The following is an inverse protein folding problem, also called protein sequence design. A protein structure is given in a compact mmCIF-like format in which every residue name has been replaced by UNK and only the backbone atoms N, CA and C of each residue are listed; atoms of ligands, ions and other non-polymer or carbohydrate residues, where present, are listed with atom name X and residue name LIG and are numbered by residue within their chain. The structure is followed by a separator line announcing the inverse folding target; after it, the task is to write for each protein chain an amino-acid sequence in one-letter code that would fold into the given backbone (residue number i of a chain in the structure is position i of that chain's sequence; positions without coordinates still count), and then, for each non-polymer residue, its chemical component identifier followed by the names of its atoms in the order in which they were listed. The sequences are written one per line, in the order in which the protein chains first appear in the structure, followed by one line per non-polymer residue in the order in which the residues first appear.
data_IF_029174491288
#
_entry.id   IF_029174491288
#
_cell.length_a   1.000
_cell.length_b   1.000
_cell.length_c   1.000
_cell.angle_alpha   90.00
_cell.angle_beta   90.00
_cell.angle_gamma   90.00
#
_symmetry.space_group_name_H-M   'P 1'
#
loop_
_entity.id
_entity.type
_entity.pdbx_description
1 polymer ?
#
# COMPACT_ATOMS: atom_id res chain seq x y z
N UNK A 1 -17.56 -18.11 58.25
CA UNK A 1 -18.76 -17.86 57.60
C UNK A 1 -18.16 -16.89 56.62
N UNK A 2 -18.18 -17.32 55.27
CA UNK A 2 -17.75 -16.27 54.12
C UNK A 2 -18.98 -15.72 53.94
N UNK A 3 -19.11 -14.05 54.00
CA UNK A 3 -20.34 -13.62 53.76
C UNK A 3 -20.62 -13.27 52.00
N UNK A 4 -21.64 -14.28 51.47
CA UNK A 4 -21.98 -14.06 50.14
C UNK A 4 -22.61 -12.92 49.50
N UNK A 5 -22.65 -12.05 50.08
CA UNK A 5 -22.63 -10.59 49.57
C UNK A 5 -21.59 -10.06 49.56
N UNK A 6 -20.55 -9.92 49.87
CA UNK A 6 -19.32 -9.58 49.16
C UNK A 6 -18.52 -10.09 48.43
N UNK A 7 -18.46 -11.69 47.97
CA UNK A 7 -18.40 -12.66 46.77
C UNK A 7 -18.83 -11.93 45.65
N UNK A 8 -20.73 -12.03 45.66
CA UNK A 8 -21.11 -11.37 44.35
C UNK A 8 -20.95 -9.41 44.31
N UNK A 9 -20.77 -9.01 45.01
CA UNK A 9 -20.28 -7.29 44.51
C UNK A 9 -18.94 -7.55 43.76
N UNK A 10 -17.61 -8.18 44.45
CA UNK A 10 -16.53 -8.70 43.21
C UNK A 10 -16.74 -9.06 42.48
N UNK A 11 -17.62 -10.01 42.49
CA UNK A 11 -17.76 -11.03 40.81
C UNK A 11 -18.69 -9.47 40.49
N UNK A 12 -19.74 -8.88 40.27
CA UNK A 12 -20.12 -7.46 39.79
C UNK A 12 -19.11 -6.64 39.06
N UNK A 13 -18.32 -5.97 39.81
CA UNK A 13 -17.29 -5.06 40.00
C UNK A 13 -16.10 -5.93 38.74
N UNK A 14 -15.97 -7.06 38.98
CA UNK A 14 -15.05 -7.40 37.97
C UNK A 14 -15.92 -7.00 36.67
N UNK A 15 -17.21 -7.73 36.43
CA UNK A 15 -17.88 -7.30 35.04
C UNK A 15 -17.55 -6.40 34.58
N UNK A 16 -18.00 -5.16 35.23
CA UNK A 16 -18.34 -4.08 34.70
C UNK A 16 -16.97 -3.69 34.43
N UNK A 17 -15.91 -3.86 34.67
CA UNK A 17 -14.18 -3.24 34.55
C UNK A 17 -13.95 -4.12 33.17
N UNK A 18 -14.71 -5.13 32.84
CA UNK A 18 -13.93 -5.99 31.32
C UNK A 18 -15.02 -5.23 30.35
N UNK A 19 -15.96 -4.36 30.63
CA UNK A 19 -16.53 -4.15 29.37
C UNK A 19 -16.02 -2.73 29.03
N UNK A 20 -15.13 -2.25 29.82
CA UNK A 20 -15.13 -0.81 28.94
C UNK A 20 -13.64 -0.33 28.49
N UNK A 21 -13.03 -1.59 28.12
CA UNK A 21 -12.25 -1.55 27.17
C UNK A 21 -12.61 -2.10 25.93
N UNK A 22 -13.37 -2.87 25.85
CA UNK A 22 -13.96 -3.44 24.39
C UNK A 22 -15.27 -1.95 23.69
N UNK A 23 -15.35 -1.09 24.48
CA UNK A 23 -15.88 0.58 23.98
C UNK A 23 -15.16 1.23 23.03
N UNK A 24 -13.61 1.33 24.04
CA UNK A 24 -12.52 2.47 23.19
C UNK A 24 -12.31 1.74 21.88
N UNK A 25 -11.94 0.47 21.36
CA UNK A 25 -11.72 0.03 20.45
C UNK A 25 -13.00 0.02 19.11
N UNK A 26 -13.73 -0.13 19.73
CA UNK A 26 -15.21 0.18 18.36
C UNK A 26 -15.06 1.69 17.82
N UNK A 27 -15.00 2.34 18.47
CA UNK A 27 -15.22 3.71 18.19
C UNK A 27 -13.70 4.14 17.02
N UNK A 28 -12.57 3.76 18.54
CA UNK A 28 -10.90 4.14 16.70
C UNK A 28 -11.50 3.52 15.09
N UNK A 29 -12.04 2.42 15.71
CA UNK A 29 -12.33 1.30 14.40
C UNK A 29 -13.41 2.54 13.63
N UNK A 30 -14.20 2.81 13.90
CA UNK A 30 -15.46 3.20 13.57
C UNK A 30 -14.72 4.52 12.90
N UNK A 31 -14.04 5.22 13.42
CA UNK A 31 -13.13 6.64 12.70
C UNK A 31 -12.30 6.25 11.13
N UNK A 32 -11.74 4.90 11.37
CA UNK A 32 -11.03 4.46 10.15
C UNK A 32 -11.60 3.79 9.01
N UNK A 33 -12.82 3.26 9.47
CA UNK A 33 -13.72 3.08 8.82
C UNK A 33 -14.64 4.16 8.27
N UNK A 34 -15.13 5.28 8.43
CA UNK A 34 -16.17 6.08 8.22
C UNK A 34 -14.79 7.53 7.47
N UNK A 35 -13.95 7.37 7.82
CA UNK A 35 -13.16 8.89 7.22
C UNK A 35 -11.47 8.35 6.90
N UNK A 36 -11.02 8.43 5.59
CA UNK A 36 -9.78 8.13 5.34
C UNK A 36 -9.14 9.85 5.25
N UNK A 37 -7.87 10.19 6.29
CA UNK A 37 -7.28 11.64 6.26
C UNK A 37 -6.20 11.11 5.53
N UNK A 38 -5.67 10.44 4.60
CA UNK A 38 -4.75 10.18 4.36
C UNK A 38 -4.14 10.79 3.19
N UNK A 39 -5.40 11.68 2.22
CA UNK A 39 -5.55 12.88 1.44
C UNK A 39 -6.43 13.60 2.07
N UNK A 40 -5.75 15.36 1.81
CA UNK A 40 -6.92 16.08 2.58
C UNK A 40 -7.01 17.17 1.10
N UNK A 41 -6.14 17.28 0.15
CA UNK A 41 -6.28 18.90 -0.37
C UNK A 41 -5.55 18.35 -1.73
N UNK A 42 -5.25 17.50 -2.61
CA UNK A 42 -4.73 17.10 -4.27
C UNK A 42 -5.17 16.30 -5.10
N UNK A 43 -6.14 16.58 -5.51
CA UNK A 43 -6.43 15.99 -6.53
C UNK A 43 -5.86 16.76 -7.89
N UNK A 44 -5.06 15.92 -8.81
CA UNK A 44 -4.13 16.37 -9.81
C UNK A 44 -5.26 16.30 -10.80
N UNK A 45 -5.28 17.80 -11.46
CA UNK A 45 -5.60 17.88 -12.71
C UNK A 45 -4.78 18.43 -14.12
N UNK A 46 -4.53 17.38 -15.17
CA UNK A 46 -3.60 17.69 -15.89
C UNK A 46 -3.89 16.43 -17.29
N UNK A 47 -3.33 16.97 -18.43
CA UNK A 47 -3.79 16.20 -19.67
C UNK A 47 -3.11 15.39 -20.47
N UNK A 48 -2.88 14.66 -21.24
CA UNK A 48 -1.98 13.47 -21.58
C UNK A 48 -0.90 14.90 -22.35
N UNK A 49 -1.36 15.59 -22.86
CA UNK A 49 0.23 16.64 -23.17
C UNK A 49 0.71 17.16 -22.25
N UNK A 50 0.65 17.39 -20.88
CA UNK A 50 1.30 17.78 -19.31
C UNK A 50 2.11 16.52 -19.52
N UNK A 51 1.83 15.25 -20.02
CA UNK A 51 2.37 14.06 -19.45
C UNK A 51 3.84 14.17 -20.42
N UNK A 52 5.15 14.15 -19.88
CA UNK A 52 6.66 14.03 -20.36
C UNK A 52 6.81 13.52 -21.72
N UNK A 53 7.11 13.82 -22.95
CA UNK A 53 7.54 12.79 -23.90
C UNK A 53 8.20 11.71 -23.50
N UNK A 54 8.47 10.36 -23.32
CA UNK A 54 9.57 9.65 -23.49
C UNK A 54 10.89 10.01 -24.12
N UNK A 55 12.28 10.29 -23.08
CA UNK A 55 13.59 10.55 -23.32
C UNK A 55 13.82 9.93 -24.68
N UNK A 56 13.81 8.66 -25.28
CA UNK A 56 13.84 7.82 -26.27
C UNK A 56 13.61 8.67 -27.99
N UNK A 57 12.63 9.57 -27.57
CA UNK A 57 11.71 10.34 -28.55
C UNK A 57 12.43 11.81 -28.63
N UNK A 58 13.32 11.98 -27.44
CA UNK A 58 14.26 13.61 -27.47
C UNK A 58 15.52 13.74 -27.96
N UNK A 59 15.57 14.52 -28.76
CA UNK A 59 16.61 14.68 -29.02
C UNK A 59 17.92 15.33 -27.84
N UNK A 60 18.50 14.35 -27.53
CA UNK A 60 19.24 15.11 -26.53
C UNK A 60 20.82 15.56 -26.92
N UNK A 61 21.17 16.90 -26.53
CA UNK A 61 22.05 16.98 -26.58
C UNK A 61 23.47 16.67 -26.37
N UNK A 62 24.35 16.04 -27.10
CA UNK A 62 25.52 15.38 -26.62
C UNK A 62 26.14 15.87 -25.23
N UNK A 63 26.66 17.17 -24.87
CA UNK A 63 27.08 18.00 -23.93
C UNK A 63 26.42 16.95 -22.50
N UNK A 64 24.88 17.50 -22.76
CA UNK A 64 24.45 17.10 -21.68
C UNK A 64 24.14 15.20 -21.68
N UNK A 65 24.63 14.33 -22.60
CA UNK A 65 24.68 13.19 -22.51
C UNK A 65 26.33 12.80 -21.76
N UNK A 66 27.28 13.22 -21.99
CA UNK A 66 28.20 13.34 -21.36
C UNK A 66 28.32 13.72 -19.99
N UNK A 67 27.88 14.22 -19.03
CA UNK A 67 27.74 15.25 -17.92
C UNK A 67 26.30 14.12 -17.20
N UNK A 68 25.80 13.66 -18.31
CA UNK A 68 24.40 13.16 -17.25
C UNK A 68 24.49 11.58 -17.75
N UNK A 69 23.71 10.65 -16.63
CA UNK A 69 23.46 9.53 -17.27
C UNK A 69 22.26 9.43 -17.46
N UNK A 70 22.08 7.83 -17.99
CA UNK A 70 20.18 8.60 -19.12
C UNK A 70 19.36 8.07 -17.85
N UNK A 71 18.96 7.97 -16.60
CA UNK A 71 18.54 7.65 -15.99
C UNK A 71 18.06 9.17 -15.09
N UNK A 72 18.88 9.75 -14.65
CA UNK A 72 19.49 11.48 -14.24
C UNK A 72 18.53 12.24 -15.25
N UNK A 73 18.89 12.11 -16.71
CA UNK A 73 18.21 12.64 -17.58
C UNK A 73 16.94 12.15 -17.99
N UNK A 74 16.48 11.28 -17.87
CA UNK A 74 15.27 10.79 -17.94
C UNK A 74 14.26 11.25 -16.38
N UNK A 75 14.96 11.27 -15.49
CA UNK A 75 14.56 12.02 -14.24
C UNK A 75 14.31 13.88 -14.55
N UNK A 76 15.14 14.07 -15.36
CA UNK A 76 15.13 15.64 -15.47
C UNK A 76 14.57 15.85 -16.55
N UNK A 77 13.72 14.79 -17.61
CA UNK A 77 12.64 14.91 -18.52
C UNK A 77 11.62 15.23 -17.62
N UNK A 78 11.32 14.06 -16.76
CA UNK A 78 9.98 13.41 -15.82
C UNK A 78 9.54 14.71 -15.05
N UNK A 79 10.50 15.70 -14.65
CA UNK A 79 10.32 16.78 -13.83
C UNK A 79 10.03 18.45 -14.31
N UNK A 80 10.22 17.65 -15.82
CA UNK A 80 10.56 19.27 -16.56
C UNK A 80 11.55 20.15 -16.57
N UNK A 81 12.79 19.78 -15.82
CA UNK A 81 14.05 20.35 -16.01
C UNK A 81 15.20 20.01 -17.40
N UNK A 82 14.83 19.17 -18.21
CA UNK A 82 15.70 19.23 -19.24
C UNK A 82 15.87 19.76 -20.06
N UNK A 83 15.02 21.34 -20.29
CA UNK A 83 15.14 22.39 -21.08
C UNK A 83 16.04 23.53 -20.33
N UNK A 84 15.67 23.44 -19.40
CA UNK A 84 16.78 23.89 -18.07
C UNK A 84 18.27 23.59 -18.23
N UNK A 85 18.25 22.53 -18.14
CA UNK A 85 19.54 21.51 -18.14
C UNK A 85 20.52 22.20 -19.34
N UNK A 86 19.88 22.17 -20.81
CA UNK A 86 20.50 22.32 -21.84
C UNK A 86 20.52 23.98 -21.69
N UNK A 87 19.68 24.62 -21.54
CA UNK A 87 20.21 26.24 -21.00
C UNK A 87 21.34 27.11 -20.13
N UNK A 88 21.02 25.56 -19.43
CA UNK A 88 22.33 25.96 -18.16
C UNK A 88 23.60 25.87 -18.79
N UNK A 89 23.89 24.85 -19.65
CA UNK A 89 25.28 24.31 -20.24
C UNK A 89 25.35 25.80 -21.41
N UNK A 90 24.91 25.80 -21.83
CA UNK A 90 24.63 26.86 -23.01
C UNK A 90 25.00 28.48 -22.49
N UNK A 91 24.42 28.74 -21.29
CA UNK A 91 24.71 29.88 -20.27
C UNK A 91 26.23 29.70 -19.92
N UNK A 92 26.28 28.20 -19.46
CA UNK A 92 27.59 27.98 -18.50
C UNK A 92 29.11 28.12 -19.74
N UNK A 93 28.92 27.70 -21.23
CA UNK A 93 29.73 28.11 -22.70
C UNK A 93 30.16 29.82 -22.59
N UNK A 94 28.75 30.30 -22.61
CA UNK A 94 28.90 31.76 -22.92
C UNK A 94 29.49 32.68 -21.47
N UNK A 95 28.89 32.37 -20.56
CA UNK A 95 29.88 32.91 -19.11
C UNK A 95 31.89 32.25 -19.30
N UNK A 96 31.77 31.12 -19.69
CA UNK A 96 33.41 30.81 -20.02
C UNK A 96 34.12 31.48 -20.67
N UNK A 97 33.19 31.62 -22.11
CA UNK A 97 33.60 32.76 -23.16
C UNK A 97 33.90 34.19 -23.18
N UNK A 98 33.15 34.51 -22.09
CA UNK A 98 32.67 36.42 -22.24
C UNK A 98 32.57 36.69 -20.44
N UNK A 99 33.10 36.44 -19.37
CA UNK A 99 32.24 36.58 -18.00
C UNK A 99 31.85 38.27 -18.13
N UNK A 100 30.84 38.40 -17.15
CA UNK A 100 30.20 39.06 -16.95
C UNK A 100 29.36 38.94 -16.14
N UNK A 101 28.81 40.04 -15.13
CA UNK A 101 27.90 40.07 -13.90
C UNK A 101 26.69 39.32 -14.09
N UNK A 102 26.31 40.09 -15.61
CA UNK A 102 24.60 39.55 -16.24
C UNK A 102 24.92 38.43 -16.57
N UNK A 103 25.74 37.89 -17.13
CA UNK A 103 25.57 36.42 -17.02
C UNK A 103 25.72 35.45 -16.43
N UNK A 104 26.81 35.87 -14.75
CA UNK A 104 26.87 34.98 -13.84
C UNK A 104 25.61 35.52 -12.97
N UNK A 105 24.58 36.43 -13.53
CA UNK A 105 23.21 36.43 -12.74
C UNK A 105 22.21 35.06 -13.09
N UNK A 106 22.32 35.56 -14.76
CA UNK A 106 21.53 34.31 -15.59
C UNK A 106 22.15 33.37 -15.35
N UNK A 107 23.23 32.53 -14.90
CA UNK A 107 23.37 31.18 -14.77
C UNK A 107 22.99 31.00 -13.14
N UNK A 108 23.02 31.63 -12.16
CA UNK A 108 22.50 31.63 -11.08
C UNK A 108 21.14 31.51 -10.81
N UNK A 109 20.20 32.35 -11.83
CA UNK A 109 18.87 31.95 -12.00
C UNK A 109 18.04 30.87 -12.67
N UNK A 110 18.87 30.72 -13.42
CA UNK A 110 18.81 29.02 -14.12
C UNK A 110 19.34 27.90 -13.06
N UNK A 111 20.06 28.21 -12.74
CA UNK A 111 20.65 27.00 -10.95
C UNK A 111 19.16 26.87 -10.18
N UNK A 112 18.36 28.76 -9.56
CA UNK A 112 17.78 28.35 -8.95
C UNK A 112 16.34 27.21 -9.52
N UNK A 113 16.17 27.48 -10.68
CA UNK A 113 14.55 26.96 -11.24
C UNK A 113 14.97 25.69 -11.89
N UNK A 114 15.85 25.32 -11.90
CA UNK A 114 16.39 23.57 -12.04
C UNK A 114 16.45 22.89 -10.06
N UNK A 115 16.79 23.89 -9.07
CA UNK A 115 16.85 23.35 -7.59
C UNK A 115 14.94 23.18 -7.14
N UNK A 116 14.57 24.14 -8.24
CA UNK A 116 12.80 24.53 -7.73
C UNK A 116 12.33 23.72 -8.36
N UNK A 117 12.52 23.31 -9.51
CA UNK A 117 12.09 22.00 -10.37
C UNK A 117 12.44 20.68 -9.35
N UNK A 118 13.33 20.37 -8.87
CA UNK A 118 14.34 19.53 -7.68
C UNK A 118 12.94 18.88 -6.56
N UNK A 119 13.13 20.47 -5.74
CA UNK A 119 12.08 20.46 -5.08
C UNK A 119 11.08 20.04 -4.96
N UNK A 120 9.80 20.57 -6.31
CA UNK A 120 8.89 20.51 -5.80
C UNK A 120 8.58 18.57 -6.44
N UNK A 121 9.52 18.23 -6.82
CA UNK A 121 9.45 16.66 -7.79
C UNK A 121 9.59 16.23 -6.14
N UNK A 122 10.44 16.49 -5.10
CA UNK A 122 10.78 15.56 -3.77
C UNK A 122 9.61 15.65 -3.25
N UNK A 123 8.90 16.99 -3.32
CA UNK A 123 7.89 16.77 -1.88
C UNK A 123 6.60 15.86 -2.62
N UNK A 124 6.30 15.68 -4.46
CA UNK A 124 5.50 15.34 -4.84
C UNK A 124 5.02 13.96 -4.61
N UNK A 125 6.90 13.57 -4.80
CA UNK A 125 7.20 11.88 -4.78
C UNK A 125 6.48 11.77 -3.15
N UNK A 126 7.17 12.72 -2.12
CA UNK A 126 6.62 12.37 -0.71
C UNK A 126 5.73 12.13 -0.72
N UNK A 127 4.82 13.36 -1.32
CA UNK A 127 3.55 13.21 -0.89
C UNK A 127 2.17 12.43 -1.45
N UNK A 128 3.15 11.62 -2.50
CA UNK A 128 2.68 10.27 -3.29
C UNK A 128 2.56 9.32 -1.86
N UNK A 129 3.96 8.92 -1.71
CA UNK A 129 4.34 8.04 -0.77
C UNK A 129 3.81 7.86 0.70
N UNK A 130 3.52 8.96 1.68
CA UNK A 130 3.08 9.14 2.18
C UNK A 130 1.05 8.88 2.23
N UNK A 131 0.95 9.08 0.92
CA UNK A 131 -0.29 8.46 1.11
C UNK A 131 -0.97 7.20 0.61
N UNK A 132 0.32 6.88 0.30
CA UNK A 132 0.81 5.23 -0.07
C UNK A 132 0.68 4.40 1.39
N UNK A 133 1.56 4.55 2.36
CA UNK A 133 1.95 4.92 3.69
C UNK A 133 0.77 4.52 4.42
N UNK A 134 0.03 5.69 4.50
CA UNK A 134 -1.27 5.99 5.14
C UNK A 134 -2.56 5.13 4.80
N UNK A 135 -2.54 4.69 3.47
CA UNK A 135 -3.96 4.20 3.32
C UNK A 135 -3.16 2.36 3.52
N UNK A 136 -2.03 1.91 3.11
CA UNK A 136 -1.53 0.65 3.76
C UNK A 136 -1.74 0.34 5.34
N UNK A 137 -1.28 1.03 6.19
CA UNK A 137 -1.45 1.27 7.62
C UNK A 137 -3.21 0.80 7.89
N UNK A 138 -4.21 2.22 7.00
CA UNK A 138 -5.22 2.09 7.22
C UNK A 138 -6.04 0.35 7.20
N UNK A 139 -5.77 -0.10 5.86
CA UNK A 139 -5.96 -1.07 5.27
C UNK A 139 -5.68 -2.53 6.75
N UNK A 140 -4.13 -2.81 7.09
CA UNK A 140 -3.59 -3.43 7.74
C UNK A 140 -3.99 -3.54 9.25
N UNK A 141 -4.07 -1.93 9.96
CA UNK A 141 -4.86 -1.97 11.05
C UNK A 141 -6.60 -2.86 11.29
N UNK A 142 -7.09 -2.65 10.38
CA UNK A 142 -8.71 -3.50 10.24
C UNK A 142 -8.02 -4.44 10.02
N UNK A 143 -7.45 -4.90 8.92
CA UNK A 143 -6.98 -5.90 8.82
C UNK A 143 -6.69 -7.07 9.66
N UNK A 144 -5.70 -6.33 10.82
CA UNK A 144 -5.23 -7.14 11.91
C UNK A 144 -6.11 -7.08 12.85
N UNK A 145 -7.24 -5.90 13.47
CA UNK A 145 -8.39 -6.01 13.98
C UNK A 145 -8.83 -6.99 13.69
N UNK A 146 -9.66 -7.08 12.21
CA UNK A 146 -10.37 -8.61 12.17
C UNK A 146 -9.94 -10.09 12.18
N UNK A 147 -8.61 -10.15 12.10
CA UNK A 147 -7.68 -10.76 12.38
C UNK A 147 -7.77 -11.42 13.73
N UNK A 148 -7.83 -10.30 14.88
CA UNK A 148 -7.79 -10.69 16.32
C UNK A 148 -8.73 -11.14 16.61
N UNK A 149 -10.19 -10.92 15.83
CA UNK A 149 -11.83 -11.32 15.92
C UNK A 149 -11.88 -12.49 15.66
N UNK A 150 -11.12 -13.09 14.57
CA UNK A 150 -11.01 -14.29 13.85
C UNK A 150 -10.45 -15.25 14.66
N UNK A 151 -9.47 -15.37 15.05
CA UNK A 151 -8.31 -15.82 15.91
C UNK A 151 -8.72 -16.11 17.30
N UNK A 152 -9.55 -15.17 18.07
CA UNK A 152 -10.33 -15.13 19.06
C UNK A 152 -11.72 -16.27 19.70
N UNK A 153 -12.28 -16.10 18.40
CA UNK A 153 -13.59 -16.75 18.26
C UNK A 153 -12.82 -18.63 17.82
N UNK A 154 -11.92 -18.47 16.80
CA UNK A 154 -11.27 -19.95 16.90
C UNK A 154 -10.72 -20.40 17.91
N UNK A 155 -9.67 -19.93 19.00
CA UNK A 155 -9.72 -19.82 20.08
C UNK A 155 -10.41 -20.55 21.20
N UNK A 156 -11.50 -19.54 21.10
CA UNK A 156 -13.10 -20.27 21.55
C UNK A 156 -13.48 -21.97 21.15
N UNK A 157 -13.82 -21.92 20.35
CA UNK A 157 -14.40 -23.12 19.50
C UNK A 157 -13.66 -24.25 19.49
N UNK A 158 -11.88 -23.99 19.81
CA UNK A 158 -10.76 -25.12 19.97
C UNK A 158 -11.08 -25.85 21.22
N UNK A 159 -10.89 -24.32 22.08
CA UNK A 159 -10.83 -24.83 23.57
C UNK A 159 -11.87 -25.79 23.71
N UNK A 160 -13.55 -24.99 23.43
CA UNK A 160 -14.94 -25.66 23.79
C UNK A 160 -14.87 -27.10 22.91
N UNK A 161 -14.50 -27.30 22.04
CA UNK A 161 -14.73 -28.80 21.42
C UNK A 161 -13.86 -29.37 21.85
N UNK A 162 -12.54 -28.86 22.16
CA UNK A 162 -11.34 -29.84 23.21
C UNK A 162 -12.05 -30.46 24.79
N UNK A 163 -12.87 -29.68 25.24
CA UNK A 163 -13.65 -29.85 26.31
C UNK A 163 -14.67 -30.50 26.14
N UNK A 164 -15.23 -30.46 25.27
CA UNK A 164 -16.76 -31.57 24.75
C UNK A 164 -16.23 -32.55 24.52
N UNK A 165 -14.99 -32.61 23.70
CA UNK A 165 -14.45 -34.10 23.47
C UNK A 165 -14.02 -34.85 24.55
N UNK A 166 -13.29 -33.78 25.26
CA UNK A 166 -12.47 -35.10 26.32
C UNK A 166 -13.77 -35.22 27.76
N UNK A 167 -14.72 -34.62 27.69
CA UNK A 167 -15.95 -35.02 28.69
C UNK A 167 -16.99 -35.72 27.90
N UNK A 168 -16.51 -35.89 26.55
CA UNK A 168 -17.77 -37.07 26.14
C UNK A 168 -17.24 -38.26 26.61
N UNK A 169 -15.68 -38.48 26.25
CA UNK A 169 -14.51 -39.79 26.24
C UNK A 169 -15.09 -40.30 27.93
N UNK A 170 -14.49 -39.64 28.50
CA UNK A 170 -14.60 -39.98 29.84
C UNK A 170 -16.02 -40.63 30.26
N UNK A 171 -17.07 -39.83 29.45
CA UNK A 171 -18.80 -40.61 29.89
C UNK A 171 -18.85 -42.01 29.10
N UNK A 172 -18.00 -41.75 28.22
CA UNK A 172 -18.50 -43.13 27.55
C UNK A 172 -17.36 -44.31 28.01
N UNK A 173 -16.29 -43.88 28.53
CA UNK A 173 -15.36 -44.89 28.99
C UNK A 173 -16.05 -45.38 30.24
N UNK A 174 -17.10 -44.43 31.05
CA UNK A 174 -17.55 -44.29 32.25
C UNK A 174 -18.58 -45.20 32.27
N UNK A 175 -19.58 -45.62 31.49
CA UNK A 175 -21.01 -46.24 30.77
C UNK A 175 -20.02 -47.54 30.44
N UNK A 176 -18.96 -47.78 29.52
CA UNK A 176 -19.00 -48.93 28.66
C UNK A 176 -18.60 -49.98 30.37
N UNK A 177 -18.23 -49.62 31.47
CA UNK A 177 -18.08 -50.50 32.71
C UNK A 177 -19.07 -50.85 33.25
N UNK A 178 -20.88 -50.30 33.08
CA UNK A 178 -21.68 -50.77 33.74
C UNK A 178 -22.36 -51.14 32.77
N UNK A 179 -21.61 -53.03 32.30
CA UNK A 179 -22.54 -53.90 31.15
C UNK A 179 -24.10 -53.64 30.98
N UNK A 180 -24.68 -52.53 30.23
CA UNK A 180 -25.85 -52.11 29.18
C UNK A 180 -25.89 -50.79 28.15
N UNK A 181 -24.84 -51.09 27.40
CA UNK A 181 -25.51 -49.86 26.49
C UNK A 181 -25.22 -50.56 25.57
N UNK A 182 -26.40 -50.49 24.61
CA UNK A 182 -26.75 -50.80 23.28
C UNK A 182 -26.14 -49.70 22.35
N UNK A 183 -25.05 -50.17 21.42
CA UNK A 183 -24.87 -49.28 20.12
C UNK A 183 -25.10 -47.89 19.80
N UNK A 184 -25.74 -46.80 20.64
CA UNK A 184 -25.25 -45.26 20.45
C UNK A 184 -24.46 -44.92 20.82
N UNK A 185 -23.52 -45.11 21.58
CA UNK A 185 -22.46 -43.88 22.24
C UNK A 185 -20.90 -43.53 21.72
N UNK A 186 -20.63 -43.98 20.24
CA UNK A 186 -19.71 -44.16 19.52
C UNK A 186 -19.90 -42.81 18.48
N UNK A 187 -20.80 -42.18 18.55
CA UNK A 187 -21.07 -40.98 17.28
C UNK A 187 -21.34 -39.71 17.87
N UNK A 188 -21.19 -39.36 18.98
CA UNK A 188 -21.78 -37.84 19.40
C UNK A 188 -20.32 -37.33 19.44
N UNK A 189 -19.31 -37.60 20.08
CA UNK A 189 -17.99 -37.38 20.22
C UNK A 189 -16.96 -36.83 19.41
N UNK A 190 -16.86 -37.72 17.82
CA UNK A 190 -16.17 -36.77 16.81
C UNK A 190 -16.85 -35.93 15.90
N UNK A 191 -18.38 -35.52 16.58
CA UNK A 191 -19.17 -34.59 15.24
C UNK A 191 -19.10 -33.42 16.32
N UNK A 192 -18.42 -32.77 17.37
CA UNK A 192 -18.28 -31.91 18.02
C UNK A 192 -17.07 -31.16 17.43
N UNK A 193 -16.14 -31.62 17.35
CA UNK A 193 -14.93 -31.33 17.03
C UNK A 193 -14.94 -31.07 14.91
N UNK A 194 -15.64 -31.82 14.63
CA UNK A 194 -15.65 -31.40 13.21
C UNK A 194 -16.57 -30.24 12.94
N UNK A 195 -17.53 -30.43 13.74
CA UNK A 195 -18.81 -28.63 13.70
C UNK A 195 -17.82 -27.39 14.11
N UNK A 196 -16.99 -27.87 15.10
CA UNK A 196 -16.35 -26.82 15.74
C UNK A 196 -15.17 -26.32 14.45
N UNK A 197 -14.68 -27.39 13.94
CA UNK A 197 -13.52 -27.41 12.63
C UNK A 197 -14.19 -26.83 11.06
N UNK A 198 -15.54 -27.16 11.25
CA UNK A 198 -16.24 -26.26 10.07
C UNK A 198 -16.34 -24.79 9.84
N UNK A 199 -16.89 -24.61 11.97
CA UNK A 199 -17.17 -23.64 11.99
C UNK A 199 -16.22 -22.51 11.94
N UNK A 200 -14.50 -22.88 12.49
CA UNK A 200 -13.43 -22.08 12.45
C UNK A 200 -12.96 -21.78 11.07
N UNK A 201 -13.32 -22.96 9.93
CA UNK A 201 -13.59 -22.49 8.30
C UNK A 201 -13.74 -21.34 8.00
N UNK A 202 -15.31 -21.79 8.36
CA UNK A 202 -16.51 -20.55 7.72
C UNK A 202 -16.46 -19.58 8.72
N UNK A 203 -15.80 -18.89 9.31
CA UNK A 203 -15.37 -17.65 10.12
C UNK A 203 -14.95 -16.35 9.53
N UNK A 204 -15.15 -16.73 8.55
CA UNK A 204 -14.33 -15.29 8.20
C UNK A 204 -15.26 -13.85 7.89
N UNK A 205 -14.47 -12.76 9.58
CA UNK A 205 -15.15 -11.72 9.54
C UNK A 205 -14.83 -10.90 8.25
N UNK A 206 -16.11 -9.99 8.03
CA UNK A 206 -16.46 -9.05 6.90
C UNK A 206 -16.42 -7.62 7.55
N UNK A 207 -15.75 -6.73 6.89
CA UNK A 207 -16.06 -5.34 7.21
C UNK A 207 -16.49 -4.41 5.93
N UNK A 208 -17.29 -3.92 5.72
CA UNK A 208 -17.31 -2.84 4.95
C UNK A 208 -15.91 -1.70 4.88
N UNK A 209 -15.68 -1.43 3.50
CA UNK A 209 -14.25 -0.78 3.54
C UNK A 209 -13.87 -0.14 1.98
N UNK A 210 -14.63 1.35 2.01
CA UNK A 210 -14.39 2.19 0.80
C UNK A 210 -13.32 2.90 1.01
N UNK A 211 -13.31 2.72 -0.37
CA UNK A 211 -11.72 3.72 -0.70
C UNK A 211 -11.91 4.80 -2.30
N UNK A 212 -12.45 5.84 -2.15
CA UNK A 212 -12.82 6.60 -3.43
C UNK A 212 -11.70 7.16 -4.36
N UNK A 213 -10.59 7.16 -3.74
CA UNK A 213 -9.27 7.54 -4.31
C UNK A 213 -8.63 6.71 -3.92
N UNK A 214 -8.36 5.89 -4.93
CA UNK A 214 -7.64 4.30 -5.10
C UNK A 214 -6.74 4.15 -5.79
N UNK A 215 -5.32 4.40 -5.15
CA UNK A 215 -3.82 4.22 -6.43
C UNK A 215 -4.24 2.88 -6.71
N UNK A 216 -4.13 2.08 -5.67
CA UNK A 216 -4.48 1.09 -7.10
C UNK A 216 -5.20 0.17 -8.34
N UNK A 217 -5.92 1.78 -8.37
CA UNK A 217 -7.09 1.37 -9.99
C UNK A 217 -6.50 1.95 -10.78
N UNK A 218 -5.90 3.39 -10.24
CA UNK A 218 -4.89 4.07 -11.59
C UNK A 218 -4.58 3.03 -12.02
N UNK A 219 -3.38 2.64 -11.42
CA UNK A 219 -2.19 1.53 -11.57
C UNK A 219 -2.85 0.51 -12.25
N UNK A 220 -3.73 -0.21 -11.95
CA UNK A 220 -4.58 -1.06 -12.80
C UNK A 220 -5.05 -1.19 -14.17
N UNK A 221 -5.98 0.21 -14.08
CA UNK A 221 -6.83 0.60 -15.52
C UNK A 221 -6.21 1.44 -16.13
N UNK A 222 -4.66 1.82 -15.57
CA UNK A 222 -3.91 2.58 -17.04
C UNK A 222 -4.43 3.86 -17.70
N UNK A 223 -5.14 4.64 -16.84
CA UNK A 223 -5.52 5.50 -18.02
C UNK A 223 -4.52 6.56 -18.56
N UNK A 224 -4.93 7.15 -19.60
CA UNK A 224 -4.07 8.22 -20.12
C UNK A 224 -3.61 9.33 -18.90
N UNK A 225 -4.16 9.54 -18.23
CA UNK A 225 -3.78 10.24 -17.01
C UNK A 225 -4.09 9.61 -15.17
N UNK A 226 -3.52 10.57 -14.57
CA UNK A 226 -3.78 10.25 -12.91
C UNK A 226 -4.25 11.12 -12.12
N UNK A 227 -5.60 10.82 -11.73
CA UNK A 227 -6.22 11.89 -10.43
C UNK A 227 -5.44 12.07 -8.88
N UNK A 228 -4.37 11.17 -9.01
CA UNK A 228 -3.77 10.30 -7.62
C UNK A 228 -2.32 10.59 -7.94
N UNK A 229 -1.22 10.62 -8.84
CA UNK A 229 0.08 10.46 -9.22
C UNK A 229 0.01 11.89 -10.44
N UNK A 230 0.96 12.73 -9.66
CA UNK A 230 1.31 13.85 -10.22
C UNK A 230 2.03 13.25 -11.66
N UNK A 231 2.13 14.77 -13.04
CA UNK A 231 2.93 13.70 -14.18
C UNK A 231 3.90 13.39 -13.84
N UNK A 232 4.79 13.95 -13.23
CA UNK A 232 6.20 13.27 -13.02
C UNK A 232 6.28 12.77 -12.39
N UNK A 233 5.32 11.62 -11.59
CA UNK A 233 5.33 10.68 -10.99
C UNK A 233 4.71 9.50 -11.89
N UNK A 234 3.55 9.72 -12.71
CA UNK A 234 2.88 9.50 -13.59
C UNK A 234 3.89 8.76 -14.72
N UNK A 235 3.95 9.41 -15.25
CA UNK A 235 5.21 9.33 -15.85
C UNK A 235 6.40 8.14 -16.16
N UNK A 236 6.78 8.58 -14.51
CA UNK A 236 7.93 7.66 -13.98
C UNK A 236 7.73 6.11 -13.94
N UNK A 237 6.13 6.02 -13.49
CA UNK A 237 5.20 4.57 -13.58
C UNK A 237 5.26 4.12 -14.79
N UNK A 238 5.12 4.48 -15.52
CA UNK A 238 4.38 4.34 -17.19
C UNK A 238 5.95 4.21 -17.88
N UNK A 239 6.77 4.77 -17.75
CA UNK A 239 8.20 4.91 -18.86
C UNK A 239 8.48 3.02 -19.31
N UNK A 240 8.69 3.44 -20.55
CA UNK A 240 9.31 2.08 -20.83
C UNK A 240 10.89 2.43 -21.19
N UNK A 241 11.87 1.80 -20.41
CA UNK A 241 12.99 2.05 -21.23
C UNK A 241 13.23 1.02 -22.51
N UNK A 242 12.97 1.32 -23.74
CA UNK A 242 14.21 0.85 -24.57
C UNK A 242 14.83 0.34 -25.02
N UNK A 243 15.80 -0.08 -23.69
CA UNK A 243 17.31 -0.70 -23.89
C UNK A 243 16.56 -1.91 -23.00
N UNK A 244 15.84 -2.11 -21.90
CA UNK A 244 15.51 -2.99 -21.42
C UNK A 244 14.29 -3.44 -21.55
N UNK A 245 14.06 -4.01 -22.75
CA UNK A 245 12.49 -4.23 -23.52
C UNK A 245 11.59 -5.76 -22.54
N UNK A 246 12.75 -6.30 -21.95
CA UNK A 246 12.31 -7.25 -21.05
C UNK A 246 11.50 -7.54 -19.68
N UNK A 247 11.43 -5.91 -19.52
CA UNK A 247 11.39 -5.52 -17.95
C UNK A 247 9.94 -4.78 -18.10
N UNK A 248 9.80 -4.15 -19.17
CA UNK A 248 8.36 -3.03 -19.26
C UNK A 248 8.28 -1.80 -18.20
N UNK A 249 7.10 -1.19 -18.40
CA UNK A 249 7.37 -0.25 -17.05
C UNK A 249 6.73 -0.77 -15.86
N UNK A 250 7.59 0.65 -14.79
CA UNK A 250 7.24 0.00 -13.42
C UNK A 250 6.22 -0.52 -13.13
N UNK A 251 5.00 0.11 -13.46
CA UNK A 251 3.77 -0.38 -13.36
C UNK A 251 3.68 -1.63 -13.68
N UNK A 252 3.86 -2.08 -14.85
CA UNK A 252 3.47 -3.23 -15.17
C UNK A 252 4.40 -4.67 -14.64
N UNK A 253 5.66 -4.50 -14.05
CA UNK A 253 6.43 -4.94 -13.05
C UNK A 253 5.30 -5.12 -12.03
N UNK A 254 4.96 -4.23 -11.14
CA UNK A 254 3.88 -4.19 -10.19
C UNK A 254 2.62 -5.26 -10.16
N UNK A 255 2.11 -5.04 -11.40
CA UNK A 255 0.82 -5.50 -11.90
C UNK A 255 1.43 -7.03 -11.81
N UNK A 256 2.37 -7.09 -12.82
CA UNK A 256 2.71 -8.79 -12.75
C UNK A 256 2.89 -9.41 -11.16
N UNK A 257 3.85 -8.70 -10.48
CA UNK A 257 4.10 -8.95 -9.27
C UNK A 257 2.87 -9.24 -8.13
N UNK A 258 1.54 -8.45 -8.35
CA UNK A 258 0.37 -8.90 -8.15
C UNK A 258 -0.20 -10.09 -8.40
N UNK A 259 -0.35 -10.21 -9.64
CA UNK A 259 -0.75 -11.66 -10.41
C UNK A 259 -0.11 -13.17 -9.82
N UNK A 260 1.66 -12.78 -9.87
CA UNK A 260 2.09 -13.65 -9.61
C UNK A 260 2.54 -14.34 -7.88
N UNK A 261 2.40 -13.31 -6.98
CA UNK A 261 2.19 -13.40 -6.16
C UNK A 261 1.11 -14.31 -4.71
N UNK A 262 0.34 -14.30 -5.86
CA UNK A 262 -1.03 -14.53 -5.36
C UNK A 262 -1.90 -13.51 -4.66
N UNK A 263 -1.54 -12.30 -4.72
CA UNK A 263 -2.33 -11.34 -4.24
C UNK A 263 -3.82 -10.89 -4.88
N UNK A 264 -4.01 -11.36 -6.14
CA UNK A 264 -4.78 -11.30 -7.42
C UNK A 264 -4.95 -13.08 -7.81
N UNK A 265 -4.32 -14.04 -7.18
CA UNK A 265 -4.42 -14.97 -8.07
C UNK A 265 -5.29 -16.15 -7.04
N UNK A 266 -5.93 -17.02 -7.60
CA UNK A 266 -6.69 -17.83 -7.34
C UNK A 266 -8.03 -17.75 -7.70
N UNK A 267 -8.25 -16.77 -7.85
CA UNK A 267 -10.00 -16.10 -8.55
C UNK A 267 -10.36 -16.80 -9.28
N UNK A 268 -11.46 -17.99 -9.31
CA UNK A 268 -12.35 -18.39 -10.27
C UNK A 268 -13.00 -17.31 -10.93
N UNK A 269 -12.87 -18.53 -12.50
CA UNK A 269 -13.03 -17.03 -14.03
C UNK A 269 -14.37 -16.17 -13.61
N UNK A 270 -15.23 -16.88 -12.58
CA UNK A 270 -17.12 -16.16 -12.62
C UNK A 270 -16.72 -15.66 -11.38
N UNK A 271 -15.67 -15.48 -10.55
CA UNK A 271 -15.30 -14.19 -9.26
C UNK A 271 -14.76 -13.20 -9.44
N UNK A 272 -13.92 -13.70 -10.77
CA UNK A 272 -12.84 -12.66 -11.03
C UNK A 272 -13.01 -11.54 -10.87
N UNK A 273 -14.25 -11.11 -11.92
CA UNK A 273 -14.43 -9.66 -11.95
C UNK A 273 -15.21 -8.82 -10.62
N UNK A 274 -15.71 -9.63 -9.65
CA UNK A 274 -16.09 -9.35 -8.42
C UNK A 274 -15.07 -8.55 -7.50
N UNK A 275 -13.85 -9.72 -7.53
CA UNK A 275 -12.71 -9.32 -6.68
C UNK A 275 -11.61 -7.99 -7.14
N UNK A 276 -12.05 -8.19 -8.52
CA UNK A 276 -11.09 -7.13 -9.15
C UNK A 276 -12.25 -5.88 -8.96
N UNK A 277 -13.18 -5.83 -9.07
CA UNK A 277 -14.14 -4.37 -8.42
C UNK A 277 -13.87 -4.16 -6.94
N UNK A 278 -13.71 -5.09 -6.62
CA UNK A 278 -13.17 -5.52 -4.83
C UNK A 278 -11.77 -4.09 -4.49
N UNK A 279 -10.97 -4.27 -5.17
CA UNK A 279 -9.28 -3.90 -5.31
C UNK A 279 -8.81 -2.33 -6.11
N UNK A 280 -9.28 -2.57 -7.44
CA UNK A 280 -9.49 -1.54 -8.23
C UNK A 280 -10.63 -0.27 -8.63
N UNK A 281 -12.12 -1.02 -7.62
CA UNK A 281 -13.05 -0.04 -8.01
C UNK A 281 -13.20 0.60 -6.63
N UNK A 282 -14.48 1.19 -6.27
CA UNK A 282 -14.86 2.46 -4.91
C UNK A 282 -14.46 1.07 -3.49
N UNK A 283 -14.64 0.08 -3.50
CA UNK A 283 -14.39 -0.96 -2.40
C UNK A 283 -15.81 -1.49 -2.24
N UNK A 284 -16.24 -2.09 -1.12
CA UNK A 284 -17.34 -3.21 -0.23
C UNK A 284 -16.60 -3.63 0.68
N UNK A 285 -16.94 -5.10 0.71
CA UNK A 285 -16.62 -5.73 2.27
C UNK A 285 -15.58 -6.91 1.44
N UNK A 286 -14.53 -5.95 2.75
CA UNK A 286 -13.63 -6.91 2.63
C UNK A 286 -13.66 -7.82 4.13
N UNK A 287 -12.53 -8.99 3.99
CA UNK A 287 -11.97 -9.92 4.90
C UNK A 287 -10.76 -9.03 5.10
N UNK A 288 -10.33 -9.96 6.47
CA UNK A 288 -9.03 -9.81 6.89
C UNK A 288 -7.64 -9.89 5.67
N UNK A 289 -7.56 -11.06 5.06
CA UNK A 289 -7.42 -11.38 4.34
C UNK A 289 -6.92 -10.74 3.01
N UNK A 290 -8.56 -10.37 2.72
CA UNK A 290 -8.48 -9.27 1.63
C UNK A 290 -7.53 -7.60 1.82
N UNK A 291 -7.86 -7.39 3.20
CA UNK A 291 -7.26 -5.90 3.30
C UNK A 291 -6.03 -5.83 3.79
N UNK A 292 -5.36 -7.13 3.52
CA UNK A 292 -3.63 -7.40 3.98
C UNK A 292 -3.49 -7.60 2.31
N UNK A 293 -3.84 -8.43 1.84
CA UNK A 293 -3.16 -8.28 0.04
C UNK A 293 -3.77 -7.06 -0.25
N UNK A 294 -4.57 -5.73 0.22
CA UNK A 294 -4.64 -4.37 0.08
C UNK A 294 -3.25 -3.55 0.35
N UNK A 295 -3.03 -3.66 1.52
CA UNK A 295 -1.98 -3.48 2.16
C UNK A 295 -0.85 -3.65 1.46
N UNK A 296 -0.73 -4.73 1.01
CA UNK A 296 0.69 -5.26 0.28
C UNK A 296 0.85 -4.70 -1.04
N UNK A 297 -0.44 -4.35 -1.67
CA UNK A 297 -0.23 -3.63 -3.10
C UNK A 297 0.21 -2.17 -3.29
N UNK A 298 -0.46 -1.86 -1.87
CA UNK A 298 -0.22 0.18 -1.60
C UNK A 298 1.36 0.10 -0.88
N UNK A 299 1.81 -1.10 -0.47
CA UNK A 299 3.58 -0.90 0.43
C UNK A 299 4.54 -0.85 -1.18
N UNK A 300 4.33 -1.50 -2.14
CA UNK A 300 4.51 -1.87 -3.18
C UNK A 300 4.63 -0.74 -4.15
N UNK A 301 3.35 -0.08 -4.78
CA UNK A 301 3.28 1.56 -4.90
C UNK A 301 4.28 2.02 -4.44
N UNK A 302 4.57 2.34 -2.90
CA UNK A 302 5.23 3.40 -2.33
C UNK A 302 6.90 2.65 -2.24
N UNK A 303 6.94 1.88 -2.38
CA UNK A 303 8.48 1.38 -2.45
C UNK A 303 9.32 1.89 -4.09
N UNK A 304 8.46 1.77 -5.44
CA UNK A 304 8.51 1.93 -6.37
C UNK A 304 8.54 3.22 -6.35
N UNK A 305 7.68 4.59 -5.64
CA UNK A 305 7.48 6.01 -5.57
C UNK A 305 8.66 6.29 -5.01
N UNK A 306 9.31 5.67 -3.71
CA UNK A 306 10.36 5.82 -3.19
C UNK A 306 11.85 5.47 -3.88
N UNK A 307 11.73 4.65 -5.10
CA UNK A 307 12.98 4.66 -6.20
C UNK A 307 13.15 5.72 -6.87
N UNK A 308 11.85 6.37 -7.17
CA UNK A 308 11.97 7.67 -8.02
C UNK A 308 12.78 8.86 -7.27
N UNK A 309 12.38 8.86 -5.49
CA UNK A 309 13.13 9.73 -4.92
C UNK A 309 14.83 9.44 -4.89
N UNK A 310 14.60 8.28 -5.06
CA UNK A 310 16.75 7.78 -5.00
C UNK A 310 17.49 8.28 -6.59
N UNK A 311 16.30 8.07 -7.23
CA UNK A 311 16.75 8.36 -9.02
C UNK A 311 16.66 10.06 -9.09
N UNK A 312 16.00 10.86 -8.80
CA UNK A 312 15.82 12.46 -8.18
C UNK A 312 17.42 12.70 -7.44
N UNK A 313 17.57 11.86 -6.32
CA UNK A 313 18.63 12.60 -5.47
C UNK A 313 19.79 12.22 -6.43
N UNK A 314 20.08 11.13 -7.65
CA UNK A 314 21.40 10.92 -8.04
C UNK A 314 21.43 12.26 -9.22
N UNK A 315 19.89 12.39 -9.90
CA UNK A 315 20.00 13.58 -10.46
C UNK A 315 20.54 14.76 -10.20
N UNK A 316 20.29 15.02 -8.80
CA UNK A 316 20.60 16.45 -8.35
C UNK A 316 21.99 16.63 -7.71
N UNK A 317 22.91 15.54 -7.49
CA UNK A 317 23.83 14.92 -7.26
C UNK A 317 24.72 15.40 -8.38
N UNK A 318 24.41 14.92 -9.56
CA UNK A 318 24.98 14.98 -11.21
C UNK A 318 25.05 16.42 -11.22
N UNK A 319 23.93 17.52 -10.99
CA UNK A 319 23.81 18.32 -11.31
C UNK A 319 24.41 19.71 -10.87
N UNK A 320 24.96 19.21 -9.25
CA UNK A 320 25.43 20.02 -8.20
C UNK A 320 27.23 19.75 -8.59
N UNK A 321 27.36 18.60 -9.02
CA UNK A 321 28.89 18.65 -9.45
C UNK A 321 29.02 18.94 -11.06
N UNK A 322 28.32 19.50 -12.18
CA UNK A 322 28.46 20.70 -13.01
C UNK A 322 27.99 21.93 -12.56
N UNK A 323 27.43 22.20 -11.43
CA UNK A 323 27.32 23.52 -10.96
C UNK A 323 28.29 24.28 -10.55
N UNK A 324 29.54 23.02 -9.69
CA UNK A 324 30.63 23.68 -9.15
C UNK A 324 31.18 24.90 -9.92
N UNK A 325 31.64 25.85 -9.38
CA UNK A 325 32.00 26.56 -10.42
C UNK A 325 33.56 26.04 -10.53
N UNK A 326 34.01 26.49 -12.03
CA UNK A 326 35.41 26.53 -12.07
C UNK A 326 36.61 27.47 -11.55
N UNK A 327 37.15 26.98 -10.23
CA UNK A 327 38.36 28.03 -9.56
C UNK A 327 38.93 28.82 -10.62
#
# INVERSE_FOLDING_TARGET
MKNPMISALVAVSFCYLMTSCAGLRNEQLKIQLEKSNCNQLSIYSYTAQDIPTPIEHLKIDSDLKKNFGRKSLNIANAIGALHLLKKYADLKKDYAEHPSTEKRLELLECTQKINQRINIASLEISAVASEMDCEEERADQIASYLKDKEDNIETKLTVGGLVIGASGALASGFLVNKGNANDYLGIGTGIAGAVAGVLILTNKTKVEFYHKRNPLGDIWHAGETSTIFPPAVWYYLNYEDSSDCLRGSLRNQIKQKWMDLGEISGIKAERKRKSLDLYFGAGGKYTAEQLSKRADMLDQIESIVNLMKQDLKEFALAFETIDTPVR
#
